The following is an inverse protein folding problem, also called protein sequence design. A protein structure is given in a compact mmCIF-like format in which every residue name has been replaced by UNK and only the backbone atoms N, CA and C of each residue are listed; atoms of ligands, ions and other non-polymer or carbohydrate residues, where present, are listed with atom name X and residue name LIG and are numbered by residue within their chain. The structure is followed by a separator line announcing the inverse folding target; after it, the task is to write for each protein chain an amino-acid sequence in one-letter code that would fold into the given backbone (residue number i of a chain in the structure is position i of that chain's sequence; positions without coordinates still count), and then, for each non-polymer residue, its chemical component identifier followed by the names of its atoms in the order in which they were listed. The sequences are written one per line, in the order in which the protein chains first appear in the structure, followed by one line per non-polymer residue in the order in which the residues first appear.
data_IF_724688881676
#
_entry.id   IF_724688881676
#
_cell.length_a   1.000
_cell.length_b   1.000
_cell.length_c   1.000
_cell.angle_alpha   90.00
_cell.angle_beta   90.00
_cell.angle_gamma   90.00
#
_symmetry.space_group_name_H-M   'P 1'
#
loop_
_entity.id
_entity.type
_entity.pdbx_description
1 polymer ?
#
# COMPACT_ATOMS: atom_id res chain seq x y z
N UNK A 1 11.22 1.61 16.36
CA UNK A 1 10.68 0.23 16.83
C UNK A 1 10.69 -0.31 17.88
N UNK A 2 10.71 0.09 18.94
CA UNK A 2 10.52 0.10 20.42
C UNK A 2 8.84 0.65 20.24
N UNK A 3 8.55 1.55 19.91
CA UNK A 3 7.28 2.41 19.92
C UNK A 3 6.20 1.26 19.07
N UNK A 4 6.17 0.62 17.89
CA UNK A 4 5.92 0.10 17.07
C UNK A 4 5.55 -1.37 17.76
N UNK A 5 6.63 -1.79 18.59
CA UNK A 5 6.69 -3.12 19.42
C UNK A 5 5.36 -2.76 20.37
N UNK A 6 5.85 -1.78 21.81
CA UNK A 6 4.75 -1.29 22.14
C UNK A 6 3.10 -1.52 21.84
N UNK A 7 2.52 -0.75 20.89
CA UNK A 7 1.44 -0.87 20.29
C UNK A 7 1.67 -2.35 19.72
N UNK A 8 2.27 -2.87 19.18
CA UNK A 8 1.35 -4.67 19.13
C UNK A 8 1.26 -5.50 20.31
N UNK A 9 2.11 -5.47 21.19
CA UNK A 9 1.94 -6.12 22.55
C UNK A 9 0.73 -5.60 23.41
N UNK A 10 0.48 -4.22 22.94
CA UNK A 10 -1.44 -3.43 23.12
C UNK A 10 -2.14 -4.21 22.41
N UNK A 11 -2.00 -4.18 21.43
CA UNK A 11 -2.77 -4.78 20.02
C UNK A 11 -3.32 -6.36 20.61
N UNK A 12 -2.25 -7.01 20.89
CA UNK A 12 -2.40 -8.71 21.19
C UNK A 12 -2.90 -8.37 22.87
N UNK A 13 -3.38 -7.73 23.94
CA UNK A 13 -2.88 -7.78 24.84
C UNK A 13 -4.80 -7.57 24.72
N UNK A 14 -5.42 -6.55 24.07
CA UNK A 14 -6.86 -5.87 23.33
C UNK A 14 -7.63 -7.31 22.84
N UNK A 15 -6.85 -7.75 21.99
CA UNK A 15 -7.23 -8.83 21.32
C UNK A 15 -7.67 -9.81 22.07
N UNK A 16 -6.66 -10.68 22.73
CA UNK A 16 -7.32 -11.15 24.18
C UNK A 16 -8.37 -11.23 24.89
N UNK A 17 -8.44 -9.96 25.72
CA UNK A 17 -9.49 -9.96 26.16
C UNK A 17 -10.69 -9.35 25.53
N UNK A 18 -11.00 -9.00 24.26
CA UNK A 18 -12.15 -9.17 23.59
C UNK A 18 -12.59 -10.34 23.08
N UNK A 19 -11.99 -11.66 22.57
CA UNK A 19 -12.03 -13.07 23.08
C UNK A 19 -12.87 -13.50 24.46
N UNK A 20 -12.31 -13.38 25.22
CA UNK A 20 -12.57 -13.30 26.21
C UNK A 20 -14.00 -12.75 27.39
N UNK A 21 -13.90 -11.95 26.87
CA UNK A 21 -15.12 -10.90 27.27
C UNK A 21 -15.76 -10.72 26.40
N UNK A 22 -15.91 -11.43 24.82
CA UNK A 22 -16.66 -10.67 24.13
C UNK A 22 -16.53 -10.01 23.59
N UNK A 23 -16.98 -10.20 21.90
CA UNK A 23 -16.99 -9.06 20.82
C UNK A 23 -18.63 -7.90 20.79
N UNK A 24 -17.95 -6.95 20.78
CA UNK A 24 -19.46 -5.93 20.66
C UNK A 24 -19.34 -4.92 19.59
N UNK A 25 -20.00 -4.23 19.22
CA UNK A 25 -20.00 -3.38 18.23
C UNK A 25 -19.14 -2.43 18.16
N UNK A 26 -18.70 -1.79 19.22
CA UNK A 26 -17.57 -0.43 19.30
C UNK A 26 -16.45 -1.16 19.96
N UNK A 27 -16.19 -2.08 19.96
CA UNK A 27 -15.17 -2.97 21.04
C UNK A 27 -14.98 -4.69 20.18
N UNK A 28 -14.31 -4.94 19.02
CA UNK A 28 -14.24 -5.30 18.33
C UNK A 28 -12.40 -5.49 17.81
N UNK A 29 -12.23 -6.78 17.20
CA UNK A 29 -10.55 -7.14 16.79
C UNK A 29 -10.35 -6.43 15.27
N UNK A 30 -11.22 -6.10 14.88
CA UNK A 30 -11.22 -5.41 13.49
C UNK A 30 -10.69 -3.68 13.69
N UNK A 31 -11.59 -3.29 14.48
CA UNK A 31 -11.81 -1.58 14.93
C UNK A 31 -9.96 -1.36 15.68
N UNK A 32 -9.95 -2.45 16.73
CA UNK A 32 -8.35 -2.56 17.44
C UNK A 32 -7.34 -2.60 16.54
N UNK A 33 -7.23 -3.43 15.38
CA UNK A 33 -6.60 -3.50 14.10
C UNK A 33 -6.38 -2.23 13.90
N UNK A 34 -7.20 -1.78 12.90
CA UNK A 34 -7.36 -0.68 12.05
C UNK A 34 -6.70 0.78 13.11
N UNK A 35 -6.55 1.09 14.37
CA UNK A 35 -6.27 2.18 14.99
C UNK A 35 -4.94 1.88 15.79
N UNK A 36 -5.09 0.22 15.21
CA UNK A 36 -3.16 0.21 16.01
C UNK A 36 -2.25 0.19 14.10
N UNK A 37 -3.19 0.42 13.12
CA UNK A 37 -2.43 0.71 11.96
C UNK A 37 -2.18 2.35 11.59
N UNK A 38 -3.04 2.64 12.57
CA UNK A 38 -3.02 4.41 11.90
C UNK A 38 -2.35 4.83 12.98
N UNK A 39 -2.22 4.17 14.10
CA UNK A 39 -0.78 4.52 15.64
C UNK A 39 0.76 4.50 15.07
N UNK A 40 0.73 2.79 14.00
CA UNK A 40 1.98 3.25 13.68
C UNK A 40 2.48 4.07 12.56
N UNK A 41 1.19 4.06 11.75
CA UNK A 41 1.79 4.76 10.10
C UNK A 41 2.14 6.15 10.76
N UNK A 42 1.14 6.70 12.14
CA UNK A 42 1.84 7.99 12.71
C UNK A 42 2.78 8.22 13.01
N UNK A 43 3.06 7.23 14.18
CA UNK A 43 4.72 7.08 14.42
C UNK A 43 5.58 7.17 13.36
N UNK A 44 5.44 6.61 12.43
CA UNK A 44 6.48 6.36 11.25
C UNK A 44 6.92 7.84 10.13
N UNK A 45 5.23 8.71 9.84
CA UNK A 45 5.44 9.41 9.40
C UNK A 45 6.04 10.65 10.60
N UNK A 46 5.64 10.66 11.84
CA UNK A 46 6.49 11.87 12.75
C UNK A 46 8.01 11.35 12.67
N UNK A 47 8.79 10.07 13.20
CA UNK A 47 9.96 9.70 12.53
C UNK A 47 10.19 9.98 11.43
N UNK A 48 9.75 9.78 10.58
CA UNK A 48 10.09 10.47 8.85
C UNK A 48 10.38 11.51 8.98
N UNK A 49 9.20 12.57 9.57
CA UNK A 49 9.48 13.89 9.56
C UNK A 49 10.68 14.79 10.63
N UNK A 50 11.17 13.57 11.86
CA UNK A 50 12.57 14.27 12.18
C UNK A 50 13.36 13.87 11.90
N UNK A 51 13.62 12.39 11.26
CA UNK A 51 15.16 11.72 10.47
C UNK A 51 15.31 12.48 9.21
N UNK A 52 14.44 12.53 8.47
CA UNK A 52 14.67 13.16 6.86
C UNK A 52 15.33 15.03 7.22
N UNK A 53 14.57 15.57 7.87
CA UNK A 53 15.28 16.85 7.47
C UNK A 53 16.77 17.10 8.50
N UNK A 54 16.53 16.47 9.34
CA UNK A 54 17.73 16.28 10.39
C UNK A 54 19.36 15.78 9.59
N UNK A 55 18.71 14.67 8.70
CA UNK A 55 19.86 14.29 7.33
C UNK A 55 19.75 15.27 6.42
N UNK A 56 18.68 15.52 5.47
CA UNK A 56 19.41 17.10 5.44
C UNK A 56 19.99 18.00 5.24
N UNK A 57 19.62 18.62 6.81
CA UNK A 57 20.25 19.65 7.49
C UNK A 57 21.56 19.06 7.43
N UNK A 58 22.31 18.13 7.88
CA UNK A 58 23.60 17.82 8.23
C UNK A 58 24.27 18.01 6.59
N UNK A 59 23.45 17.20 5.44
CA UNK A 59 23.98 17.30 4.52
C UNK A 59 24.26 18.79 3.86
N UNK A 60 23.49 19.87 4.15
CA UNK A 60 23.69 21.00 4.18
C UNK A 60 24.57 21.87 4.53
N UNK A 61 25.07 21.50 5.93
CA UNK A 61 25.93 21.99 6.95
C UNK A 61 27.59 21.54 6.24
N UNK A 62 27.28 20.33 6.19
CA UNK A 62 28.76 20.03 5.37
C UNK A 62 29.26 20.66 4.14
N UNK A 63 28.30 20.68 3.24
CA UNK A 63 28.41 21.65 2.05
C UNK A 63 28.74 22.94 2.31
N UNK A 64 28.52 23.62 3.43
CA UNK A 64 28.50 24.70 3.38
C UNK A 64 29.62 25.02 4.05
N UNK A 65 30.30 24.36 5.21
CA UNK A 65 31.73 24.24 5.74
C UNK A 65 32.30 24.10 4.60
N UNK A 66 32.34 23.02 3.45
CA UNK A 66 32.80 22.93 2.63
C UNK A 66 33.66 24.00 1.67
N UNK A 67 32.21 24.89 1.31
CA UNK A 67 32.72 26.06 0.76
C UNK A 67 33.34 27.15 1.27
N UNK A 68 33.04 27.12 2.74
CA UNK A 68 33.73 28.08 3.72
C UNK A 68 35.43 27.81 3.26
N UNK A 69 35.49 26.28 3.91
CA UNK A 69 37.05 26.08 3.56
C UNK A 69 37.78 26.07 2.56
N UNK A 70 36.98 26.33 1.38
CA UNK A 70 37.47 26.42 0.02
C UNK A 70 37.80 28.23 0.34
N UNK A 71 37.19 28.51 0.41
CA UNK A 71 37.10 30.24 0.65
C UNK A 71 37.75 31.02 0.94
N UNK A 72 38.62 30.20 2.73
CA UNK A 72 39.39 30.84 3.66
C UNK A 72 40.39 30.94 3.03
N UNK A 73 41.27 32.62 2.78
CA UNK A 73 42.00 32.95 2.20
C UNK A 73 43.24 33.00 3.99
N UNK A 74 42.91 32.68 4.74
CA UNK A 74 43.58 33.07 6.22
C UNK A 74 44.27 31.71 6.81
N UNK A 75 43.93 30.95 6.07
CA UNK A 75 44.41 28.96 6.28
C UNK A 75 45.86 29.42 6.44
N UNK A 76 46.72 28.83 7.53
CA UNK A 76 48.30 29.19 7.69
C UNK A 76 49.41 27.81 6.65
N UNK A 77 48.33 26.90 5.92
CA UNK A 77 48.91 26.09 5.48
C UNK A 77 48.00 25.46 4.37
N UNK A 78 47.86 25.26 2.94
CA UNK A 78 47.47 24.68 2.07
C UNK A 78 47.34 23.09 1.99
N UNK A 79 47.71 22.78 3.06
CA UNK A 79 48.13 21.21 3.88
C UNK A 79 46.71 21.35 4.42
N UNK A 80 46.50 21.74 5.48
CA UNK A 80 45.87 21.49 6.24
C UNK A 80 43.75 22.36 5.70
N UNK A 81 43.94 22.94 5.00
CA UNK A 81 42.76 22.87 4.12
C UNK A 81 42.15 21.64 3.36
N UNK A 82 43.41 21.40 2.39
CA UNK A 82 42.91 19.51 1.69
C UNK A 82 42.70 18.66 2.65
N UNK A 83 43.72 18.53 4.00
CA UNK A 83 43.30 17.65 4.84
C UNK A 83 41.87 17.24 5.20
N UNK A 84 41.71 18.73 6.18
CA UNK A 84 40.25 18.85 6.32
C UNK A 84 39.01 19.33 5.20
N UNK A 85 39.27 19.51 4.34
CA UNK A 85 38.49 19.13 2.87
C UNK A 85 38.29 17.72 2.58
N UNK A 86 38.86 16.97 2.56
CA UNK A 86 39.09 15.47 2.57
C UNK A 86 38.62 14.57 2.98
N UNK A 87 38.50 15.24 4.97
CA UNK A 87 37.35 14.88 6.23
C UNK A 87 36.03 15.03 5.30
N UNK A 88 35.42 16.47 5.69
CA UNK A 88 34.25 16.73 5.08
C UNK A 88 33.60 16.28 3.79
N UNK A 89 34.58 15.89 2.94
CA UNK A 89 34.05 15.07 1.61
C UNK A 89 33.73 13.26 2.33
N UNK A 90 35.08 12.93 2.61
CA UNK A 90 34.69 11.43 3.47
C UNK A 90 33.35 11.16 4.09
N UNK A 91 32.73 12.35 5.11
CA UNK A 91 32.19 12.72 5.88
C UNK A 91 30.82 12.71 4.89
N UNK A 92 30.25 13.63 4.08
CA UNK A 92 29.14 14.49 2.94
C UNK A 92 29.16 12.84 1.88
N UNK A 93 30.43 12.16 1.41
CA UNK A 93 30.57 10.57 1.01
C UNK A 93 29.92 9.24 1.75
N UNK A 94 29.96 9.46 2.91
CA UNK A 94 29.30 8.15 4.19
C UNK A 94 27.97 8.60 3.77
N UNK A 95 27.32 9.62 4.18
CA UNK A 95 25.94 10.03 4.23
C UNK A 95 25.26 10.07 2.73
N UNK A 96 25.99 10.77 2.04
CA UNK A 96 25.55 10.28 0.62
C UNK A 96 25.26 8.68 0.22
N UNK A 97 26.43 7.83 0.64
CA UNK A 97 26.45 6.80 0.73
C UNK A 97 25.43 5.95 1.21
N UNK A 98 25.25 5.94 2.65
CA UNK A 98 24.11 6.27 3.56
C UNK A 98 22.57 6.25 2.41
N UNK A 99 22.33 6.90 1.70
CA UNK A 99 20.95 7.34 0.63
C UNK A 99 21.55 6.62 -0.20
N UNK A 100 22.54 6.91 -0.71
CA UNK A 100 22.84 6.11 -2.38
C UNK A 100 22.86 4.76 -2.62
N UNK A 101 23.28 4.51 -1.75
CA UNK A 101 24.21 2.90 -1.96
C UNK A 101 23.11 1.69 -0.84
N UNK A 102 22.65 2.06 -0.12
CA UNK A 102 20.94 1.27 -0.08
C UNK A 102 20.62 1.06 -1.23
N UNK A 103 20.02 1.88 -2.20
CA UNK A 103 18.99 2.22 -3.42
C UNK A 103 19.81 1.66 -4.62
N UNK A 104 21.00 1.88 -4.33
CA UNK A 104 22.18 1.75 -5.81
C UNK A 104 22.72 0.10 -5.60
N UNK A 105 23.00 -0.32 -4.21
CA UNK A 105 23.02 -1.51 -3.87
C UNK A 105 21.85 -2.68 -4.25
N UNK A 106 20.88 -2.37 -3.70
CA UNK A 106 19.75 -2.73 -4.24
C UNK A 106 19.62 -2.66 -5.47
N UNK A 107 19.33 -1.68 -6.13
CA UNK A 107 19.96 -1.74 -7.76
C UNK A 107 20.80 -2.69 -8.42
N UNK A 108 21.65 -3.05 -8.09
CA UNK A 108 22.82 -3.42 -8.53
C UNK A 108 22.91 -4.88 -8.37
N UNK A 109 22.72 -5.44 -7.14
CA UNK A 109 22.38 -6.52 -6.69
C UNK A 109 21.17 -7.48 -7.79
N UNK A 110 20.13 -6.54 -7.26
CA UNK A 110 18.50 -6.69 -8.49
C UNK A 110 19.18 -6.98 -9.50
N UNK A 111 20.25 -6.31 -10.68
CA UNK A 111 20.27 -6.05 -11.85
C UNK A 111 21.90 -7.32 -12.16
N UNK A 112 22.43 -7.71 -11.48
CA UNK A 112 23.48 -8.38 -11.24
C UNK A 112 22.47 -10.14 -11.53
N UNK A 113 21.04 -9.96 -10.35
CA UNK A 113 20.99 -11.86 -10.55
C UNK A 113 19.77 -11.67 -11.30
N UNK A 114 18.86 -10.93 -11.63
CA UNK A 114 17.60 -10.71 -12.39
C UNK A 114 17.65 -9.69 -13.40
N UNK A 115 18.88 -8.78 -13.94
CA UNK A 115 18.93 -8.21 -15.06
C UNK A 115 19.71 -9.11 -16.45
N UNK A 116 19.70 -10.35 -16.67
CA UNK A 116 19.87 -11.07 -17.33
C UNK A 116 19.24 -12.05 -17.53
N UNK A 117 18.36 -12.53 -16.63
CA UNK A 117 17.20 -13.14 -16.50
C UNK A 117 15.72 -12.73 -17.08
N UNK A 118 14.81 -13.33 -17.40
CA UNK A 118 13.69 -13.02 -17.45
C UNK A 118 12.58 -12.64 -16.61
N UNK A 119 12.61 -11.23 -16.14
CA UNK A 119 12.14 -11.49 -14.73
C UNK A 119 11.22 -10.08 -14.61
N UNK A 120 10.26 -9.67 -13.83
CA UNK A 120 9.62 -8.65 -13.77
C UNK A 120 10.51 -7.22 -13.67
N UNK A 121 11.79 -7.54 -13.29
CA UNK A 121 12.82 -6.46 -13.20
C UNK A 121 13.26 -6.31 -14.29
N UNK A 122 14.09 -7.08 -15.23
CA UNK A 122 14.16 -7.01 -16.36
C UNK A 122 13.56 -6.58 -17.40
N UNK A 123 12.08 -7.06 -17.44
CA UNK A 123 10.44 -6.53 -18.20
C UNK A 123 10.55 -4.78 -17.77
N UNK A 124 10.76 -4.75 -16.29
CA UNK A 124 10.11 -3.22 -16.18
C UNK A 124 11.68 -2.30 -17.15
N UNK A 125 13.18 -2.63 -16.40
CA UNK A 125 14.12 -2.05 -17.46
C UNK A 125 13.80 -2.05 -19.04
N UNK A 126 13.44 -2.84 -19.59
CA UNK A 126 13.21 -3.00 -21.22
C UNK A 126 11.36 -2.70 -21.75
N UNK A 127 10.87 -2.44 -20.72
CA UNK A 127 9.26 -1.71 -20.83
C UNK A 127 9.67 -0.26 -20.98
N UNK A 128 9.50 -0.27 -22.56
CA UNK A 128 8.77 1.37 -23.08
C UNK A 128 8.42 2.01 -22.23
N UNK A 129 9.20 3.30 -21.42
CA UNK A 129 8.12 4.03 -20.91
C UNK A 129 7.36 5.53 -21.92
N UNK A 130 6.35 4.56 -22.10
CA UNK A 130 5.10 5.50 -22.84
C UNK A 130 4.85 6.47 -22.07
N UNK A 131 4.80 7.95 -21.99
CA UNK A 131 3.71 9.00 -21.07
C UNK A 131 2.35 8.25 -20.81
N UNK A 132 2.11 8.15 -19.67
CA UNK A 132 1.14 8.07 -19.19
C UNK A 132 -0.24 8.58 -19.91
N UNK A 133 -1.22 7.96 -19.94
CA UNK A 133 -2.47 8.33 -20.72
C UNK A 133 -3.34 9.22 -20.07
N UNK A 134 -3.28 10.74 -20.03
CA UNK A 134 -3.24 11.91 -19.49
C UNK A 134 -5.33 11.70 -19.72
N UNK A 135 -5.83 11.89 -18.91
CA UNK A 135 -7.66 12.26 -18.80
C UNK A 135 -7.42 13.98 -18.79
N UNK A 136 -7.74 14.27 -19.76
CA UNK A 136 -7.85 15.78 -19.98
C UNK A 136 -8.89 16.56 -19.48
N UNK A 137 -10.21 15.68 -19.49
CA UNK A 137 -11.55 16.70 -19.36
C UNK A 137 -12.16 15.12 -19.42
N UNK A 138 -13.66 15.16 -18.39
CA UNK A 138 -14.78 14.16 -18.52
C UNK A 138 -15.98 14.58 -18.61
N UNK A 139 -17.23 14.53 -18.88
CA UNK A 139 -18.54 15.07 -19.18
C UNK A 139 -18.97 14.76 -18.29
N UNK A 140 -19.95 15.63 -17.79
CA UNK A 140 -20.25 15.70 -16.40
C UNK A 140 -21.71 14.82 -16.94
N UNK A 141 -22.38 14.15 -15.67
CA UNK A 141 -23.66 13.27 -16.16
C UNK A 141 -24.71 14.06 -16.52
N UNK A 142 -24.95 15.58 -15.89
CA UNK A 142 -26.17 16.19 -15.67
C UNK A 142 -26.38 16.97 -17.22
N UNK A 143 -25.07 17.05 -18.42
CA UNK A 143 -25.24 17.57 -19.68
C UNK A 143 -25.88 17.49 -20.50
N UNK A 144 -26.16 18.19 -21.83
CA UNK A 144 -27.12 17.95 -22.63
C UNK A 144 -26.50 17.32 -23.74
N UNK A 145 -27.08 16.40 -24.27
CA UNK A 145 -26.21 16.27 -25.46
C UNK A 145 -26.62 17.21 -26.63
N UNK A 146 -25.92 18.72 -26.53
CA UNK A 146 -25.65 19.25 -27.55
C UNK A 146 -24.37 19.24 -28.60
N UNK A 147 -24.30 18.59 -29.54
CA UNK A 147 -23.45 18.45 -30.81
C UNK A 147 -22.86 20.41 -31.04
N UNK A 148 -22.60 21.22 -30.06
CA UNK A 148 -22.72 22.37 -30.50
C UNK A 148 -20.58 22.78 -29.71
N UNK A 149 -20.48 23.11 -30.21
CA UNK A 149 -19.04 23.10 -30.33
C UNK A 149 -18.44 24.76 -28.99
N UNK A 150 -19.06 25.31 -28.98
CA UNK A 150 -19.45 26.72 -28.03
C UNK A 150 -20.09 26.31 -26.59
N UNK A 151 -20.42 24.91 -26.20
CA UNK A 151 -21.12 24.47 -25.13
C UNK A 151 -20.51 23.62 -24.57
N UNK A 152 -19.19 22.90 -24.93
CA UNK A 152 -18.13 22.36 -24.48
C UNK A 152 -17.76 22.56 -23.09
N UNK A 153 -17.63 23.93 -22.90
CA UNK A 153 -17.43 24.36 -21.47
C UNK A 153 -18.05 24.00 -20.46
N UNK A 154 -19.80 24.09 -20.50
CA UNK A 154 -20.37 23.53 -19.55
C UNK A 154 -20.27 22.20 -19.53
N UNK A 155 -20.55 21.22 -20.52
CA UNK A 155 -20.67 19.97 -20.66
C UNK A 155 -19.57 18.84 -19.98
N UNK A 156 -18.25 19.14 -19.92
CA UNK A 156 -16.49 18.60 -19.45
C UNK A 156 -16.34 19.58 -18.47
N UNK A 157 -15.47 18.73 -17.75
CA UNK A 157 -15.12 19.45 -16.36
C UNK A 157 -13.69 18.67 -16.45
N UNK A 158 -12.45 19.75 -16.09
CA UNK A 158 -11.02 19.81 -16.72
C UNK A 158 -10.11 19.46 -15.30
N UNK A 159 -11.54 20.08 -14.47
CA UNK A 159 -10.21 20.02 -12.41
C UNK A 159 -10.36 18.44 -12.07
N UNK A 160 -9.10 17.90 -12.07
CA UNK A 160 -8.99 16.78 -11.54
C UNK A 160 -9.95 16.21 -10.32
N UNK A 161 -9.62 17.08 -9.10
CA UNK A 161 -10.64 17.11 -8.48
C UNK A 161 -11.94 16.27 -8.47
N UNK A 162 -12.77 17.22 -9.48
CA UNK A 162 -14.55 17.29 -9.48
C UNK A 162 -14.41 15.94 -10.55
N UNK A 163 -13.25 15.87 -11.35
CA UNK A 163 -12.95 14.59 -12.24
C UNK A 163 -13.17 13.63 -11.56
N UNK A 164 -12.66 13.06 -10.45
CA UNK A 164 -12.25 12.04 -9.55
C UNK A 164 -13.65 11.74 -8.68
N UNK A 165 -14.18 12.99 -8.58
CA UNK A 165 -15.95 12.81 -7.90
C UNK A 165 -16.51 12.32 -9.21
N UNK A 166 -16.74 12.71 -10.33
CA UNK A 166 -17.32 12.23 -11.40
C UNK A 166 -17.29 10.64 -11.94
N UNK A 167 -16.09 10.34 -11.47
CA UNK A 167 -15.90 8.87 -11.92
C UNK A 167 -16.29 8.46 -10.55
N UNK A 168 -15.74 8.81 -9.35
CA UNK A 168 -16.51 8.06 -8.51
C UNK A 168 -17.79 7.54 -7.76
N UNK A 169 -18.70 9.18 -8.30
CA UNK A 169 -20.20 8.65 -8.35
C UNK A 169 -20.81 7.50 -9.77
N UNK A 170 -20.18 8.48 -11.01
CA UNK A 170 -20.72 7.34 -11.51
C UNK A 170 -20.04 5.69 -11.11
N UNK A 171 -18.89 4.95 -10.59
CA UNK A 171 -18.92 3.95 -10.21
C UNK A 171 -20.18 3.42 -8.81
N UNK A 172 -19.93 4.27 -8.06
CA UNK A 172 -20.73 3.80 -6.79
C UNK A 172 -21.96 3.87 -7.59
N UNK A 173 -22.84 4.64 -8.37
CA UNK A 173 -24.35 4.89 -8.84
C UNK A 173 -24.21 3.52 -9.95
N UNK A 174 -23.23 2.92 -10.52
CA UNK A 174 -23.08 1.73 -10.92
C UNK A 174 -23.58 0.15 -9.96
N UNK A 175 -22.55 0.56 -8.74
CA UNK A 175 -22.79 -0.53 -7.93
C UNK A 175 -24.37 -0.77 -7.60
N UNK A 176 -24.56 0.61 -7.42
CA UNK A 176 -26.15 0.80 -6.94
C UNK A 176 -27.33 0.31 -7.73
N UNK A 177 -27.03 0.26 -8.81
CA UNK A 177 -28.13 0.23 -9.77
C UNK A 177 -28.11 -1.00 -9.87
N UNK A 178 -29.78 -1.17 -9.23
CA UNK A 178 -30.74 -2.46 -9.06
C UNK A 178 -30.66 -3.51 -10.67
N UNK A 179 -30.21 -4.80 -10.19
CA UNK A 179 -30.38 -5.41 -11.35
C UNK A 179 -31.54 -5.44 -11.45
N UNK A 180 -32.19 -5.14 -12.43
CA UNK A 180 -33.31 -4.95 -13.29
C UNK A 180 -34.14 -5.79 -14.00
N UNK A 181 -33.76 -7.36 -13.97
CA UNK A 181 -33.61 -8.97 -14.20
C UNK A 181 -34.81 -9.38 -13.07
N UNK A 182 -35.77 -9.87 -13.42
CA UNK A 182 -36.75 -10.82 -12.29
C UNK A 182 -35.62 -11.81 -11.52
N UNK A 183 -36.52 -11.85 -10.50
CA UNK A 183 -35.29 -12.99 -9.80
C UNK A 183 -35.84 -14.16 -10.79
N UNK A 184 -36.36 -15.08 -11.17
CA UNK A 184 -36.82 -16.06 -12.20
C UNK A 184 -35.73 -16.09 -13.13
N UNK A 185 -35.33 -14.85 -13.88
CA UNK A 185 -34.44 -14.40 -15.01
C UNK A 185 -33.15 -14.82 -14.30
N UNK A 186 -32.74 -14.35 -13.24
CA UNK A 186 -31.47 -14.05 -12.74
C UNK A 186 -31.25 -15.75 -12.12
N UNK A 187 -32.28 -16.61 -11.86
CA UNK A 187 -32.02 -17.87 -11.21
C UNK A 187 -31.44 -18.58 -12.72
N UNK A 188 -32.46 -18.40 -13.49
CA UNK A 188 -32.10 -19.13 -14.62
C UNK A 188 -30.68 -19.06 -15.66
N UNK A 189 -30.78 -17.47 -15.45
CA UNK A 189 -29.01 -17.31 -15.84
C UNK A 189 -27.97 -17.46 -15.03
N UNK A 190 -27.98 -17.86 -13.93
CA UNK A 190 -26.75 -18.53 -12.67
C UNK A 190 -26.87 -20.20 -13.12
N UNK A 191 -28.32 -20.89 -13.12
CA UNK A 191 -28.31 -22.23 -13.76
C UNK A 191 -27.47 -22.34 -15.17
N UNK A 192 -27.89 -21.16 -16.23
CA UNK A 192 -27.55 -21.48 -17.52
C UNK A 192 -25.75 -21.59 -17.22
N UNK A 193 -25.04 -19.87 -16.69
CA UNK A 193 -23.74 -20.27 -16.49
C UNK A 193 -23.03 -21.20 -15.63
N UNK A 194 -23.89 -21.83 -14.66
CA UNK A 194 -23.80 -23.49 -13.71
C UNK A 194 -23.24 -24.18 -14.57
N UNK A 195 -24.43 -24.56 -15.68
CA UNK A 195 -24.15 -25.37 -16.50
C UNK A 195 -23.08 -25.68 -17.77
N UNK A 196 -22.95 -24.13 -18.26
CA UNK A 196 -22.08 -24.50 -18.85
C UNK A 196 -20.04 -24.83 -18.18
N UNK A 197 -19.92 -24.62 -16.86
CA UNK A 197 -19.00 -25.37 -16.42
C UNK A 197 -18.84 -26.89 -16.57
N UNK A 198 -17.75 -27.67 -17.18
CA UNK A 198 -17.87 -28.70 -17.61
C UNK A 198 -17.72 -29.50 -16.19
N UNK A 199 -18.24 -30.83 -15.84
CA UNK A 199 -18.65 -31.06 -14.62
C UNK A 199 -17.39 -31.77 -13.81
N UNK A 200 -16.43 -32.12 -14.80
CA UNK A 200 -14.85 -32.20 -14.15
C UNK A 200 -14.08 -30.69 -13.70
N UNK A 201 -14.81 -29.44 -13.78
CA UNK A 201 -14.24 -28.32 -13.11
C UNK A 201 -15.32 -27.45 -12.17
N UNK A 202 -16.51 -28.67 -11.81
CA UNK A 202 -17.71 -28.48 -11.22
C UNK A 202 -16.97 -28.72 -9.33
N UNK A 203 -16.88 -27.99 -8.96
CA UNK A 203 -16.24 -27.82 -7.47
C UNK A 203 -17.17 -29.36 -6.93
N UNK A 204 -16.62 -29.98 -6.02
CA UNK A 204 -18.08 -31.38 -5.74
C UNK A 204 -18.21 -30.89 -4.34
N UNK A 205 -19.36 -31.50 -4.16
CA UNK A 205 -20.35 -31.39 -3.12
C UNK A 205 -19.51 -31.01 -1.33
N UNK A 206 -18.50 -31.73 -1.37
CA UNK A 206 -17.55 -31.07 -0.52
C UNK A 206 -16.63 -29.46 -0.84
N UNK A 207 -17.65 -28.62 -0.44
CA UNK A 207 -17.81 -27.34 0.07
C UNK A 207 -16.44 -27.32 1.19
N UNK A 208 -16.63 -28.53 2.18
CA UNK A 208 -15.70 -28.21 3.40
C UNK A 208 -14.26 -27.49 3.54
N UNK A 209 -13.66 -27.44 2.28
CA UNK A 209 -12.48 -26.88 2.71
C UNK A 209 -12.55 -25.28 2.58
N UNK A 210 -13.94 -24.76 1.93
CA UNK A 210 -14.02 -23.27 1.33
C UNK A 210 -15.04 -22.67 2.56
N UNK A 211 -15.39 -23.46 3.40
CA UNK A 211 -15.97 -23.42 4.93
C UNK A 211 -15.57 -23.18 6.17
N UNK A 212 -13.98 -23.75 6.05
CA UNK A 212 -13.59 -23.68 6.57
C UNK A 212 -12.65 -22.40 7.70
N UNK A 213 -13.01 -21.83 8.55
CA UNK A 213 -12.33 -20.98 9.29
C UNK A 213 -10.56 -20.42 8.40
N UNK A 214 -10.09 -19.25 8.45
CA UNK A 214 -9.29 -18.98 7.99
C UNK A 214 -7.83 -19.53 9.12
N UNK A 215 -7.05 -20.04 8.93
CA UNK A 215 -5.99 -20.79 9.83
C UNK A 215 -4.84 -19.75 10.22
N UNK A 216 -4.23 -20.07 11.02
CA UNK A 216 -2.84 -19.51 11.33
C UNK A 216 -1.86 -19.58 9.95
N UNK A 217 -1.84 -21.23 9.62
CA UNK A 217 -0.95 -21.13 8.49
C UNK A 217 -0.83 -20.42 7.01
N UNK A 218 -2.64 -20.53 6.89
CA UNK A 218 -2.66 -20.07 6.02
C UNK A 218 -2.70 -18.72 5.62
N UNK A 219 -2.73 -18.05 6.93
CA UNK A 219 -2.42 -16.34 7.21
C UNK A 219 -0.61 -16.19 7.23
N UNK A 220 -0.25 -17.21 7.73
CA UNK A 220 1.89 -16.95 7.13
C UNK A 220 1.49 -16.81 5.72
N UNK A 221 1.47 -18.65 4.98
CA UNK A 221 1.24 -18.89 4.03
C UNK A 221 1.39 -18.10 3.11
N UNK A 222 0.08 -17.04 2.82
CA UNK A 222 -0.37 -15.92 2.18
C UNK A 222 0.54 -14.91 2.68
N UNK A 223 1.35 -14.88 3.72
CA UNK A 223 2.43 -13.89 3.82
C UNK A 223 3.48 -13.63 3.09
N UNK A 224 3.94 -14.77 2.92
CA UNK A 224 5.03 -15.52 2.61
C UNK A 224 5.08 -15.63 1.02
N UNK A 225 3.72 -15.54 0.70
CA UNK A 225 3.62 -15.91 -0.93
C UNK A 225 3.77 -14.17 -1.35
N UNK A 226 3.31 -12.94 -0.52
CA UNK A 226 3.30 -11.70 -0.77
C UNK A 226 4.42 -11.24 -1.32
N UNK A 227 4.44 -10.64 -2.57
CA UNK A 227 5.86 -10.05 -3.41
C UNK A 227 5.81 -8.88 -2.76
N UNK A 228 7.82 -8.64 -1.96
CA UNK A 228 7.85 -7.19 -1.93
C UNK A 228 8.32 -6.29 -2.63
N UNK A 229 8.46 -4.81 -1.96
CA UNK A 229 8.55 -4.08 -3.26
C UNK A 229 7.18 -3.56 -4.14
N UNK A 230 5.93 -4.23 -3.56
CA UNK A 230 4.80 -3.78 -3.89
C UNK A 230 4.06 -2.29 -3.19
N UNK A 231 3.28 -1.65 -4.36
CA UNK A 231 2.89 0.06 -3.60
C UNK A 231 2.13 -0.83 -2.19
N UNK A 232 1.56 0.04 -0.98
CA UNK A 232 0.98 -0.68 0.49
C UNK A 232 -0.07 -0.53 -0.22
N UNK A 233 -0.82 -0.38 0.40
CA UNK A 233 -2.45 0.17 0.23
C UNK A 233 -2.62 1.58 0.68
N UNK A 234 -4.50 1.69 0.75
CA UNK A 234 -4.28 3.10 1.49
C UNK A 234 -3.83 3.48 3.13
N UNK A 235 -4.00 2.39 3.28
CA UNK A 235 -2.82 2.76 5.32
C UNK A 235 -1.70 2.52 4.95
N UNK A 236 -0.88 2.80 3.97
CA UNK A 236 0.75 3.11 3.86
C UNK A 236 1.35 2.33 3.90
N UNK A 237 1.34 0.57 4.67
CA UNK A 237 1.64 -0.39 5.56
C UNK A 237 2.57 -1.41 4.10
N UNK A 238 3.57 -1.69 3.72
CA UNK A 238 3.80 -2.52 2.77
C UNK A 238 4.35 -4.31 3.46
N UNK A 239 4.01 -4.77 2.49
CA UNK A 239 3.96 -6.36 3.29
C UNK A 239 5.35 -6.31 4.13
N UNK A 240 6.59 -6.21 3.74
CA UNK A 240 7.59 -6.31 4.62
C UNK A 240 7.45 -5.11 5.87
N UNK A 241 6.65 -4.83 6.01
CA UNK A 241 6.01 -4.21 7.66
C UNK A 241 5.44 -5.45 8.22
N UNK A 242 4.98 -6.36 7.74
CA UNK A 242 4.24 -7.50 8.69
C UNK A 242 5.06 -8.69 8.49
N UNK A 243 6.03 -8.91 7.17
CA UNK A 243 7.33 -9.82 7.58
C UNK A 243 8.24 -9.53 8.07
N UNK A 244 8.75 -8.28 8.56
CA UNK A 244 9.67 -8.11 9.91
C UNK A 244 9.08 -8.12 11.31
N UNK A 245 7.72 -7.80 10.79
CA UNK A 245 7.16 -8.07 12.29
C UNK A 245 6.99 -9.63 12.74
N UNK A 246 6.82 -10.27 12.05
CA UNK A 246 7.21 -11.72 12.30
C UNK A 246 7.92 -12.75 12.23
N UNK A 247 9.03 -11.72 11.68
CA UNK A 247 10.59 -12.86 11.70
C UNK A 247 11.21 -11.90 12.85
N UNK A 248 10.85 -10.44 13.60
CA UNK A 248 10.93 -10.39 15.20
C UNK A 248 10.45 -11.14 16.27
N UNK A 249 9.06 -11.39 15.90
CA UNK A 249 8.40 -12.27 16.56
C UNK A 249 8.86 -13.76 17.05
N UNK A 250 9.77 -14.12 15.65
CA UNK A 250 10.84 -15.11 16.05
C UNK A 250 12.01 -14.93 16.67
N UNK A 251 12.30 -14.08 16.20
CA UNK A 251 13.65 -13.69 17.24
C UNK A 251 13.83 -13.68 18.79
N UNK A 252 12.17 -12.71 19.29
CA UNK A 252 11.76 -13.01 20.01
C UNK A 252 11.57 -14.34 21.50
N UNK A 253 10.81 -14.51 20.36
CA UNK A 253 10.52 -15.76 21.04
C UNK A 253 11.49 -16.97 21.22
N UNK A 254 12.51 -16.58 21.09
CA UNK A 254 14.08 -17.40 21.06
C UNK A 254 14.65 -17.03 22.59
N UNK A 255 14.65 -15.66 22.65
CA UNK A 255 14.87 -14.79 23.24
C UNK A 255 14.55 -14.50 24.76
N UNK A 256 14.88 -15.36 25.65
CA UNK A 256 14.35 -15.34 27.15
C UNK A 256 13.57 -14.12 27.85
N UNK A 257 14.42 -13.05 27.57
CA UNK A 257 13.62 -11.96 28.24
C UNK A 257 12.96 -10.77 27.41
N UNK A 258 12.65 -11.35 26.51
CA UNK A 258 11.43 -9.96 25.93
C UNK A 258 10.14 -10.94 25.79
N UNK A 259 9.25 -10.16 25.97
CA UNK A 259 7.32 -11.03 25.77
C UNK A 259 7.43 -10.36 24.08
N UNK A 260 7.50 -11.68 22.97
CA UNK A 260 6.82 -11.90 22.00
C UNK A 260 5.65 -11.05 21.31
N UNK A 261 5.56 -10.61 19.97
CA UNK A 261 4.52 -10.18 19.60
C UNK A 261 3.96 -10.91 18.58
N UNK A 262 3.35 -11.63 18.29
CA UNK A 262 2.34 -12.58 17.49
C UNK A 262 1.44 -11.95 16.47
N UNK A 263 2.24 -11.24 15.52
CA UNK A 263 1.61 -10.75 14.32
C UNK A 263 0.56 -11.42 13.58
N UNK A 264 1.05 -12.69 13.36
CA UNK A 264 -0.13 -13.60 12.47
C UNK A 264 -1.26 -14.24 13.55
N UNK A 265 -1.08 -14.43 14.30
CA UNK A 265 -1.98 -14.63 15.71
C UNK A 265 -2.83 -13.82 15.58
N UNK A 266 -2.59 -12.57 15.67
CA UNK A 266 -3.57 -11.31 15.57
C UNK A 266 -4.25 -11.24 14.08
N UNK A 267 -3.19 -11.12 13.40
CA UNK A 267 -3.94 -11.43 11.60
C UNK A 267 -5.36 -12.47 11.21
N UNK A 268 -5.19 -13.52 12.20
CA UNK A 268 -5.80 -15.19 12.43
C UNK A 268 -7.34 -14.47 12.94
N UNK A 269 -7.34 -13.44 13.81
CA UNK A 269 -7.98 -13.24 14.64
C UNK A 269 -9.16 -12.27 14.05
N UNK A 270 -8.44 -11.35 13.41
CA UNK A 270 -9.05 -10.33 12.04
C UNK A 270 -9.87 -10.73 10.98
N UNK A 271 -9.21 -12.11 10.47
CA UNK A 271 -9.90 -12.55 8.86
C UNK A 271 -10.51 -13.18 9.84
N UNK A 272 -10.40 -14.15 10.60
CA UNK A 272 -12.21 -14.71 11.29
C UNK A 272 -13.22 -13.72 12.02
N UNK A 273 -12.89 -12.52 12.30
CA UNK A 273 -13.97 -12.00 12.63
C UNK A 273 -15.09 -11.24 11.49
N UNK A 274 -13.91 -11.36 10.30
CA UNK A 274 -14.64 -10.30 9.14
C UNK A 274 -15.67 -11.88 8.49
N UNK A 275 -14.89 -13.11 8.49
CA UNK A 275 -15.48 -13.99 8.10
C UNK A 275 -17.07 -14.42 9.00
N UNK A 276 -16.75 -14.15 10.01
CA UNK A 276 -18.10 -14.66 10.76
C UNK A 276 -19.14 -13.35 11.14
N UNK A 277 -18.19 -12.53 11.19
CA UNK A 277 -19.55 -11.31 11.29
C UNK A 277 -19.39 -9.85 10.10
N UNK A 278 -18.91 -10.07 9.30
CA UNK A 278 -18.51 -9.53 8.08
C UNK A 278 -17.71 -8.03 8.72
N UNK A 279 -17.61 -7.26 7.39
CA UNK A 279 -16.39 -6.07 7.65
C UNK A 279 -17.48 -5.17 8.71
N UNK A 280 -16.65 -4.15 9.46
CA UNK A 280 -17.37 -3.61 10.46
C UNK A 280 -17.48 -2.19 9.74
N UNK A 281 -18.70 -2.22 10.34
CA UNK A 281 -19.64 -0.29 8.92
C UNK A 281 -18.73 0.75 10.24
N UNK A 282 -18.46 0.39 11.04
CA UNK A 282 -18.75 2.12 12.00
C UNK A 282 -17.60 3.00 11.89
N UNK A 283 -16.42 2.56 10.93
CA UNK A 283 -15.57 3.62 10.25
C UNK A 283 -15.74 3.40 8.64
N UNK A 284 -15.53 3.96 7.97
CA UNK A 284 -15.50 4.40 6.41
C UNK A 284 -14.05 3.29 6.17
N UNK A 285 -14.15 1.82 6.57
CA UNK A 285 -12.91 0.95 7.00
C UNK A 285 -12.49 0.55 5.88
N UNK A 286 -10.95 0.68 6.20
CA UNK A 286 -9.86 0.02 5.25
C UNK A 286 -9.83 -1.02 4.15
N UNK A 287 -10.51 -2.20 5.22
CA UNK A 287 -10.13 -3.50 4.52
C UNK A 287 -10.88 -3.71 3.05
N UNK A 288 -12.36 -2.98 2.76
CA UNK A 288 -13.02 -2.97 1.80
C UNK A 288 -12.81 -2.00 0.52
N UNK A 289 -12.08 -0.74 1.08
CA UNK A 289 -11.74 0.13 0.49
C UNK A 289 -10.66 0.06 -0.73
N UNK A 290 -10.92 0.16 -2.20
CA UNK A 290 -10.41 -0.11 -3.39
C UNK A 290 -9.74 1.09 -3.98
N UNK A 291 -9.16 1.24 -4.67
CA UNK A 291 -8.47 2.00 -5.37
C UNK A 291 -9.26 1.67 -6.69
N UNK A 292 -9.82 2.28 -7.22
CA UNK A 292 -10.23 2.61 -9.07
C UNK A 292 -8.76 3.20 -9.74
N UNK A 293 -8.40 2.88 -10.09
CA UNK A 293 -8.03 2.60 -11.28
C UNK A 293 -8.15 2.96 -12.57
N UNK A 294 -8.90 3.80 -13.54
CA UNK A 294 -9.46 3.73 -14.64
C UNK A 294 -8.66 3.66 -15.81
N UNK A 295 -9.24 2.62 -16.53
CA UNK A 295 -8.74 1.91 -17.60
C UNK A 295 -8.70 2.76 -18.98
N UNK A 296 -8.31 3.15 -19.51
CA UNK A 296 -9.08 3.90 -21.32
C UNK A 296 -9.64 2.74 -21.51
N UNK A 297 -10.59 2.36 -22.44
CA UNK A 297 -10.67 0.68 -23.03
C UNK A 297 -11.35 1.42 -24.56
N UNK A 298 -12.29 2.17 -24.65
CA UNK A 298 -12.84 2.61 -25.84
C UNK A 298 -12.94 3.73 -25.81
N UNK A 299 -12.73 4.01 -27.52
CA UNK A 299 -13.59 5.26 -28.06
C UNK A 299 -12.82 7.36 -27.19
N UNK A 300 -14.45 7.27 -26.73
CA UNK A 300 -14.12 8.95 -26.31
C UNK A 300 -13.53 8.71 -24.82
N UNK A 301 -12.24 9.28 -24.59
CA UNK A 301 -11.39 9.22 -23.15
C UNK A 301 -12.45 10.35 -21.70
N UNK A 302 -13.18 11.33 -23.04
CA UNK A 302 -14.40 11.81 -22.14
C UNK A 302 -15.25 11.36 -21.15
N UNK A 303 -15.83 10.10 -21.37
CA UNK A 303 -16.41 9.16 -20.98
C UNK A 303 -16.38 8.06 -19.59
N UNK A 304 -16.99 8.98 -18.90
CA UNK A 304 -16.41 7.71 -17.34
C UNK A 304 -16.90 6.31 -17.39
N UNK A 305 -17.69 5.82 -18.90
CA UNK A 305 -18.28 4.66 -19.01
C UNK A 305 -17.13 3.43 -19.84
N UNK A 306 -15.94 4.92 -20.49
CA UNK A 306 -14.91 3.91 -21.34
C UNK A 306 -13.78 3.88 -20.34
N UNK A 307 -13.96 3.86 -18.86
CA UNK A 307 -12.85 3.60 -18.48
C UNK A 307 -12.90 2.18 -17.41
#
# INVERSE_FOLDING_TARGET
MNEVYELGLSLETTARKIEIEGRTEQRNIQSTFAEFKEEVKTCAQARAKMAIPKMAKKIKELKAELKLLSNDSRMKSKEEIQLSAALIRKRLGELKKQRYHKTKLTTAARYRIEGETISKYWSQINKEKKPQDLIYELKKPEAPEGNDVRDRTHSYERCSDKMVQIMKNFFDDLQHKPYTADEQERGAAIEEALNLIPDKEQLGIDMSPLAAETTEEDVLKALKMTENEKAAGLDGLPYEFYKTLNEKYKEDAKAEKRTPFDIISVLTGVYQDIEKHGCDHWQENSFTQGWICPLWKKNNPALPSNY
#
